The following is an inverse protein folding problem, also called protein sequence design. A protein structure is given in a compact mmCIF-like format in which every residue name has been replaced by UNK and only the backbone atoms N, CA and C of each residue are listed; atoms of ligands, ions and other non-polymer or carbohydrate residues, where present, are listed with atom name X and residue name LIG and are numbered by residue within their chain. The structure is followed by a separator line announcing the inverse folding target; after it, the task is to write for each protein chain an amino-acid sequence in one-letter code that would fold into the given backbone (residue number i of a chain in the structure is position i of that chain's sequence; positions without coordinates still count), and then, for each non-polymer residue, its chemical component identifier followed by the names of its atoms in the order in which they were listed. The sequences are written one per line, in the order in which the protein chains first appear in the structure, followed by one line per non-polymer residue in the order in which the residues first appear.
data_IF_791141333942
#
_entry.id   IF_791141333942
#
_cell.length_a   1.000
_cell.length_b   1.000
_cell.length_c   1.000
_cell.angle_alpha   90.00
_cell.angle_beta   90.00
_cell.angle_gamma   90.00
#
_symmetry.space_group_name_H-M   'P 1'
#
loop_
_entity.id
_entity.type
_entity.pdbx_description
1 polymer ?
#
# COMPACT_ATOMS: atom_id res chain seq x y z
N UNK A 1 -15.78 6.92 -7.98
CA UNK A 1 -16.56 7.47 -6.35
C UNK A 1 -16.46 5.98 -6.00
N UNK A 2 -15.17 5.65 -5.14
CA UNK A 2 -15.36 4.59 -4.24
C UNK A 2 -15.20 4.99 -2.74
N UNK A 3 -16.20 4.54 -2.45
CA UNK A 3 -16.30 4.48 -1.03
C UNK A 3 -15.32 4.11 0.29
N UNK A 4 -14.28 5.04 0.71
CA UNK A 4 -13.50 4.67 1.43
C UNK A 4 -14.07 4.40 3.06
N UNK A 5 -14.03 3.35 3.47
CA UNK A 5 -14.69 3.14 4.89
C UNK A 5 -13.67 4.07 5.58
N UNK A 6 -14.52 4.83 6.45
CA UNK A 6 -13.94 6.12 7.47
C UNK A 6 -13.85 4.96 8.58
N UNK A 7 -13.06 4.05 9.02
CA UNK A 7 -13.05 3.22 9.83
C UNK A 7 -11.74 2.68 10.81
N UNK A 8 -10.33 3.69 9.87
CA UNK A 8 -9.45 3.58 10.20
C UNK A 8 -8.28 3.75 9.33
N UNK A 9 -8.30 5.90 9.75
CA UNK A 9 -6.94 6.15 9.30
C UNK A 9 -6.12 5.87 8.99
N UNK A 10 -5.83 4.99 9.44
CA UNK A 10 -4.15 4.16 9.83
C UNK A 10 -3.54 2.81 8.99
N UNK A 11 -4.76 2.81 8.18
CA UNK A 11 -4.54 1.29 7.02
C UNK A 11 -4.86 1.71 5.97
N UNK A 12 -3.82 1.67 4.85
CA UNK A 12 -5.01 1.90 3.66
C UNK A 12 -4.91 0.81 2.51
N UNK A 13 -5.37 0.80 1.48
CA UNK A 13 -5.03 -0.46 0.16
C UNK A 13 -5.21 0.57 -0.91
N UNK A 14 -3.96 0.67 -1.77
CA UNK A 14 -3.94 0.80 -3.21
C UNK A 14 -3.74 0.19 -3.62
N UNK A 15 -4.56 -0.03 -5.32
CA UNK A 15 -4.62 -0.53 -6.50
C UNK A 15 -4.13 0.40 -7.44
N UNK A 16 -2.88 -0.16 -7.88
CA UNK A 16 -1.75 0.50 -8.83
C UNK A 16 -2.50 -0.19 -10.17
N UNK A 17 -3.03 0.41 -11.36
CA UNK A 17 -2.61 -0.25 -12.77
C UNK A 17 -1.67 -0.02 -13.47
N UNK A 18 -1.59 -1.06 -14.58
CA UNK A 18 -0.21 -0.60 -15.09
C UNK A 18 1.21 -0.91 -14.39
N UNK A 19 1.43 -1.33 -13.35
CA UNK A 19 2.47 -1.16 -12.32
C UNK A 19 2.97 -2.43 -11.76
N UNK A 20 4.39 -2.72 -11.74
CA UNK A 20 4.65 -4.19 -11.99
C UNK A 20 5.80 -4.48 -10.26
N UNK A 21 6.76 -5.20 -10.05
CA UNK A 21 7.23 -5.45 -9.16
C UNK A 21 8.74 -4.37 -8.77
N UNK A 22 8.75 -3.57 -9.65
CA UNK A 22 9.47 -2.54 -9.83
C UNK A 22 9.26 -1.49 -8.87
N UNK A 23 7.96 -0.85 -9.46
CA UNK A 23 7.27 0.53 -8.50
C UNK A 23 6.79 -0.53 -6.85
N UNK A 24 6.36 -1.82 -6.72
CA UNK A 24 6.07 -2.02 -6.03
C UNK A 24 6.99 -2.47 -4.64
N UNK A 25 8.57 -2.80 -5.23
CA UNK A 25 9.68 -2.97 -4.85
C UNK A 25 10.64 -1.66 -3.65
N UNK A 26 10.35 -0.88 -4.68
CA UNK A 26 11.08 1.02 -4.80
C UNK A 26 9.99 1.15 -3.36
N UNK A 27 8.39 1.24 -3.59
CA UNK A 27 7.59 1.82 -2.17
C UNK A 27 7.75 1.06 -0.89
N UNK A 28 8.02 -0.04 -1.40
CA UNK A 28 8.29 -1.27 -0.16
C UNK A 28 9.76 -0.74 0.87
N UNK A 29 10.53 -0.64 -0.20
CA UNK A 29 11.94 0.24 0.46
C UNK A 29 11.81 1.22 1.00
N UNK A 30 10.78 2.68 0.60
CA UNK A 30 11.05 4.25 1.29
C UNK A 30 10.23 3.26 2.31
N UNK A 31 9.02 3.25 2.28
CA UNK A 31 7.93 3.23 3.58
C UNK A 31 8.47 2.14 4.47
N UNK A 32 9.56 0.91 4.45
CA UNK A 32 10.25 0.66 5.06
C UNK A 32 11.21 1.25 6.19
N UNK A 33 11.92 2.06 5.26
CA UNK A 33 12.40 3.17 5.86
C UNK A 33 11.95 4.36 6.79
N UNK A 34 10.77 4.16 6.64
CA UNK A 34 9.99 5.14 7.92
C UNK A 34 9.27 4.60 8.90
N UNK A 35 9.95 5.10 10.10
CA UNK A 35 9.63 4.83 11.49
C UNK A 35 8.47 4.87 11.95
N UNK A 36 7.46 5.51 11.08
CA UNK A 36 5.87 5.53 11.35
C UNK A 36 5.30 4.73 10.29
N UNK A 37 5.66 3.78 9.73
CA UNK A 37 4.80 2.67 9.06
C UNK A 37 5.25 1.57 9.98
N UNK A 38 4.14 1.10 9.88
CA UNK A 38 4.13 -0.35 10.90
C UNK A 38 4.14 -1.56 10.41
N UNK A 39 3.37 -1.44 8.98
CA UNK A 39 3.33 -2.26 8.01
C UNK A 39 3.52 -1.98 6.63
N UNK A 40 4.25 -2.29 5.76
CA UNK A 40 3.41 -1.80 4.41
C UNK A 40 4.00 -3.38 3.41
N UNK A 41 2.95 -3.61 2.85
CA UNK A 41 3.07 -4.94 2.00
C UNK A 41 2.49 -4.83 0.32
N UNK A 42 3.15 -5.66 -0.73
CA UNK A 42 2.59 -5.73 -1.68
C UNK A 42 1.96 -7.02 -2.38
N UNK A 43 1.21 -7.05 -3.39
CA UNK A 43 0.32 -8.34 -3.80
C UNK A 43 -0.16 -8.22 -5.35
N UNK A 44 0.71 -9.29 -6.25
CA UNK A 44 -0.28 -8.91 -7.26
C UNK A 44 -1.26 -10.55 -7.86
N UNK A 45 -2.21 -9.94 -7.65
CA UNK A 45 -3.11 -10.96 -7.90
C UNK A 45 -3.62 -12.28 -9.35
N UNK A 46 -2.71 -11.41 -9.97
CA UNK A 46 -2.35 -12.20 -11.32
C UNK A 46 -1.30 -11.63 -12.13
N UNK A 47 -0.47 -12.60 -12.31
CA UNK A 47 1.11 -11.85 -13.16
C UNK A 47 0.85 -11.98 -14.68
N UNK A 48 -0.57 -11.79 -15.67
CA UNK A 48 -1.27 -11.76 -16.48
C UNK A 48 -1.90 -10.06 -16.50
N UNK A 49 -2.26 -9.78 -15.35
CA UNK A 49 -2.57 -8.49 -15.32
C UNK A 49 -1.63 -7.72 -14.39
N UNK A 50 -1.51 -6.10 -14.96
CA UNK A 50 -0.38 -5.53 -14.35
C UNK A 50 -1.14 -4.55 -13.15
N UNK A 51 -1.54 -4.95 -12.16
CA UNK A 51 -2.29 -4.81 -11.52
C UNK A 51 -1.50 -4.84 -9.82
N UNK A 52 -1.08 -4.31 -9.07
CA UNK A 52 -0.42 -4.06 -7.80
C UNK A 52 -1.00 -3.67 -6.65
N UNK A 53 -1.50 -4.37 -5.73
CA UNK A 53 -2.31 -3.98 -4.42
C UNK A 53 -1.70 -3.54 -3.11
N UNK A 54 -1.02 -2.28 -3.19
CA UNK A 54 0.06 -1.76 -2.19
C UNK A 54 -1.12 -1.83 -1.14
N UNK A 55 -0.69 -2.41 0.13
CA UNK A 55 -1.01 -2.16 1.88
C UNK A 55 0.10 -1.31 2.57
N UNK A 56 -0.60 -0.39 3.33
CA UNK A 56 0.15 0.10 4.28
C UNK A 56 -0.77 0.86 5.27
N UNK A 57 -0.17 0.58 6.63
CA UNK A 57 -0.54 0.28 7.90
C UNK A 57 0.64 1.59 8.86
N UNK A 58 0.22 2.76 9.19
CA UNK A 58 0.92 3.45 9.69
C UNK A 58 0.64 3.23 11.42
N UNK A 59 1.72 3.71 12.21
CA UNK A 59 1.22 3.65 13.82
C UNK A 59 0.32 5.25 14.08
N UNK A 60 -0.86 5.14 14.68
CA UNK A 60 -1.58 6.24 15.09
C UNK A 60 -1.01 7.48 15.90
N UNK A 61 -0.38 8.41 15.31
CA UNK A 61 -0.18 9.85 15.62
C UNK A 61 -0.90 10.43 14.46
N UNK A 62 -2.12 10.70 14.03
CA UNK A 62 -2.63 12.19 13.90
C UNK A 62 -3.63 12.06 14.65
N UNK A 63 -3.83 13.37 15.69
CA UNK A 63 -5.16 13.24 16.54
C UNK A 63 -5.25 14.76 16.14
#
# INVERSE_FOLDING_TARGET
MEHGSFTDETKSTFSMADEDHTLANALRYTLNQDPRVTFCGYSIPHPSDNRVNIRVQTTVICS
#
